data_IF_548483206504
#
_entry.id   IF_548483206504
#
_cell.length_a   1.000
_cell.length_b   1.000
_cell.length_c   1.000
_cell.angle_alpha   90.00
_cell.angle_beta   90.00
_cell.angle_gamma   90.00
#
_symmetry.space_group_name_H-M   'P 1'
#
loop_
_entity.id
_entity.type
_entity.pdbx_description
1 polymer ?
#
# COMPACT_ATOMS: atom_id res chain seq x y z
N UNK A 1 -16.73 -0.15 13.97
CA UNK A 1 -16.96 0.50 12.59
C UNK A 1 -16.46 1.71 12.66
N UNK A 2 -15.63 1.85 13.24
CA UNK A 2 -14.84 4.00 13.63
C UNK A 2 -13.30 3.71 13.31
N UNK A 3 -12.60 2.48 12.86
CA UNK A 3 -11.13 1.87 12.77
C UNK A 3 -10.53 2.60 11.90
N UNK A 4 -10.99 2.44 10.48
CA UNK A 4 -10.35 2.33 9.44
C UNK A 4 -10.22 4.58 9.02
N UNK A 5 -11.32 5.01 9.25
CA UNK A 5 -11.33 6.18 9.07
C UNK A 5 -10.49 7.14 10.32
N UNK A 6 -10.25 6.87 11.54
CA UNK A 6 -9.18 7.36 12.22
C UNK A 6 -7.72 6.78 12.01
N UNK A 7 -7.50 5.67 11.59
CA UNK A 7 -6.12 5.19 10.91
C UNK A 7 -5.71 6.04 9.88
N UNK A 8 -6.88 6.00 9.05
CA UNK A 8 -6.38 7.45 7.65
C UNK A 8 -5.97 8.48 7.94
N UNK A 9 -6.85 9.08 9.02
CA UNK A 9 -6.59 10.12 9.14
C UNK A 9 -5.28 10.52 10.35
N UNK A 10 -4.54 9.34 10.84
CA UNK A 10 -3.82 9.43 11.29
C UNK A 10 -2.24 9.01 10.74
N UNK A 11 -2.53 8.53 9.28
CA UNK A 11 -1.36 8.22 8.70
C UNK A 11 -1.21 9.26 7.86
N UNK A 12 -2.41 10.23 8.00
CA UNK A 12 -2.33 11.04 6.78
C UNK A 12 -1.69 12.48 7.36
N UNK A 13 -1.92 12.59 8.88
CA UNK A 13 -1.10 13.43 9.50
C UNK A 13 0.46 13.61 9.86
N UNK A 14 1.00 12.11 9.68
CA UNK A 14 2.06 11.75 9.22
C UNK A 14 3.00 12.09 8.27
N UNK A 15 2.20 12.65 6.92
CA UNK A 15 2.18 12.71 5.42
C UNK A 15 2.10 14.25 5.18
N UNK A 16 2.14 14.84 6.30
CA UNK A 16 1.81 16.44 6.16
C UNK A 16 3.57 17.13 5.34
N UNK A 17 3.58 17.44 4.35
CA UNK A 17 4.38 17.94 3.75
C UNK A 17 4.44 19.25 4.13
N UNK A 18 5.37 20.01 4.28
CA UNK A 18 5.28 21.51 5.42
C UNK A 18 4.66 22.57 3.95
N UNK A 19 3.35 22.54 4.57
CA UNK A 19 2.26 23.66 3.67
C UNK A 19 0.87 23.26 4.20
N UNK A 20 0.17 23.94 3.29
CA UNK A 20 -1.71 23.87 3.56
C UNK A 20 -2.00 22.42 3.14
N UNK A 21 -2.05 21.90 3.94
CA UNK A 21 -2.89 20.51 3.40
C UNK A 21 -3.80 20.63 3.06
N UNK A 22 -4.86 20.20 2.06
CA UNK A 22 -6.19 19.97 1.88
C UNK A 22 -6.42 18.64 1.48
N UNK A 23 -7.47 18.12 2.84
CA UNK A 23 -7.59 16.59 2.75
C UNK A 23 -9.24 16.69 1.97
N UNK A 24 -9.22 15.67 1.00
CA UNK A 24 -10.39 15.13 0.40
C UNK A 24 -10.42 13.87 1.01
N UNK A 25 -11.93 13.44 1.80
CA UNK A 25 -12.12 12.22 1.84
C UNK A 25 -13.17 11.86 0.95
N UNK A 26 -13.29 10.17 0.13
CA UNK A 26 -14.21 10.10 -0.48
C UNK A 26 -14.08 8.31 -0.06
N UNK A 27 -15.12 8.04 -0.23
CA UNK A 27 -15.85 6.72 0.79
C UNK A 27 -15.46 5.50 -0.83
N UNK A 28 -14.53 4.42 -1.09
CA UNK A 28 -14.38 3.85 -2.27
C UNK A 28 -14.43 2.47 -2.31
N UNK A 29 -15.33 1.34 -2.29
CA UNK A 29 -14.75 -0.24 -2.58
C UNK A 29 -14.19 -0.63 -3.55
N UNK A 30 -13.22 -1.21 -3.41
CA UNK A 30 -12.13 -0.90 -4.92
C UNK A 30 -12.92 -2.09 -6.19
N UNK A 31 -13.70 -3.10 -5.34
CA UNK A 31 -14.51 -3.99 -6.11
C UNK A 31 -15.75 -3.60 -6.76
N UNK A 32 -15.88 -2.14 -6.37
CA UNK A 32 -17.55 -1.78 -7.22
C UNK A 32 -16.59 -0.91 -8.13
N UNK A 33 -16.46 -1.21 -9.45
CA UNK A 33 -15.81 -0.45 -10.50
C UNK A 33 -16.76 1.28 -10.45
N UNK A 34 -18.06 1.46 -10.59
CA UNK A 34 -18.88 2.00 -10.26
C UNK A 34 -18.31 3.32 -9.77
N UNK A 35 -18.23 2.88 -8.15
CA UNK A 35 -17.35 3.77 -7.52
C UNK A 35 -16.09 3.94 -7.37
N UNK A 36 -15.01 3.09 -8.20
CA UNK A 36 -14.02 3.80 -8.68
C UNK A 36 -14.88 4.93 -9.36
N UNK A 37 -15.13 4.99 -10.44
CA UNK A 37 -14.99 5.89 -11.64
C UNK A 37 -15.76 7.11 -11.15
N UNK A 38 -16.65 7.70 -9.91
CA UNK A 38 -17.65 8.27 -9.69
C UNK A 38 -16.33 9.22 -8.42
N UNK A 39 -15.53 7.91 -7.97
CA UNK A 39 -14.69 9.01 -6.76
C UNK A 39 -13.15 9.73 -7.52
N UNK A 40 -12.90 8.43 -8.89
CA UNK A 40 -12.30 9.39 -9.99
C UNK A 40 -12.45 10.78 -10.87
N UNK A 41 -14.02 10.69 -10.75
CA UNK A 41 -14.96 12.31 -11.65
C UNK A 41 -14.94 13.10 -9.74
N UNK A 42 -15.24 12.55 -9.31
CA UNK A 42 -15.24 13.65 -7.82
C UNK A 42 -13.72 14.35 -7.65
N UNK A 43 -12.61 13.32 -7.69
CA UNK A 43 -11.16 13.61 -7.71
C UNK A 43 -10.77 14.56 -8.24
N UNK A 44 -11.18 14.44 -9.89
CA UNK A 44 -10.45 15.25 -10.95
C UNK A 44 -11.39 17.09 -10.75
N UNK A 45 -12.79 17.00 -10.48
CA UNK A 45 -13.47 18.45 -9.96
C UNK A 45 -12.82 18.69 -8.99
N UNK A 46 -12.12 18.39 -7.80
CA UNK A 46 -11.51 19.12 -7.01
C UNK A 46 -9.95 19.62 -7.06
N UNK A 47 -9.61 18.36 -8.15
CA UNK A 47 -7.79 18.18 -7.75
C UNK A 47 -8.04 17.82 -9.46
N UNK A 48 -7.32 18.74 -10.19
CA UNK A 48 -7.59 18.66 -11.48
C UNK A 48 -7.13 17.31 -12.12
N UNK A 49 -5.87 17.26 -11.18
CA UNK A 49 -4.23 16.49 -11.54
C UNK A 49 -3.84 15.54 -10.41
N UNK A 50 -4.19 13.98 -10.65
CA UNK A 50 -3.35 13.62 -9.96
C UNK A 50 -2.16 12.83 -9.93
N UNK A 51 -1.14 13.44 -9.40
CA UNK A 51 0.44 13.52 -9.42
C UNK A 51 0.78 11.88 -8.90
N UNK A 52 0.38 11.56 -7.74
CA UNK A 52 0.82 10.02 -7.21
C UNK A 52 -0.64 9.28 -7.13
N UNK A 53 -0.40 7.88 -7.27
CA UNK A 53 -1.36 6.88 -7.00
C UNK A 53 -0.50 5.92 -6.04
N UNK A 54 -1.13 5.69 -4.74
CA UNK A 54 -0.32 4.56 -3.86
C UNK A 54 -1.74 3.85 -3.96
N UNK A 55 -1.25 2.56 -4.36
CA UNK A 55 -2.14 1.60 -4.56
C UNK A 55 -1.46 0.90 -2.82
N UNK A 56 -2.34 1.11 -1.73
CA UNK A 56 -2.15 0.66 -0.50
C UNK A 56 -3.14 -0.13 -0.29
N UNK A 57 -4.35 0.32 -0.82
CA UNK A 57 -5.66 -0.81 -0.28
C UNK A 57 -5.09 -2.26 -0.30
N UNK A 58 -5.30 -2.99 0.58
CA UNK A 58 -5.00 -4.79 0.16
C UNK A 58 -5.48 -5.34 1.53
N UNK A 59 -6.27 -7.01 1.43
CA UNK A 59 -6.10 -7.59 2.54
C UNK A 59 -5.76 -8.79 2.37
N UNK A 60 -5.40 -10.28 3.45
CA UNK A 60 -5.31 -11.00 3.31
C UNK A 60 -6.16 -11.86 4.10
N UNK A 61 -6.43 -12.97 3.56
CA UNK A 61 -7.44 -14.45 4.29
C UNK A 61 -6.60 -15.64 4.67
N UNK A 62 -7.23 -16.57 5.05
CA UNK A 62 -6.57 -17.75 5.64
C UNK A 62 -5.11 -17.67 5.91
N UNK A 63 -4.76 -17.75 7.23
CA UNK A 63 -3.48 -17.98 7.42
C UNK A 63 -3.18 -19.39 7.64
N UNK A 64 -1.41 -19.72 7.29
CA UNK A 64 -0.77 -21.10 7.18
C UNK A 64 -1.38 -22.46 7.15
N UNK A 65 -2.50 -22.26 6.14
CA UNK A 65 -2.98 -23.25 5.82
C UNK A 65 -2.41 -23.24 4.20
N UNK A 66 -1.41 -24.26 3.51
CA UNK A 66 -1.38 -24.48 2.07
C UNK A 66 -2.16 -24.13 1.12
N UNK A 67 -2.18 -23.69 -0.34
CA UNK A 67 -3.38 -23.52 -1.11
C UNK A 67 -3.82 -24.33 -1.06
N UNK A 68 -3.57 -25.81 -1.18
CA UNK A 68 -4.60 -26.81 -1.88
C UNK A 68 -5.68 -26.99 -0.72
N UNK A 69 -5.56 -26.34 0.33
CA UNK A 69 -6.07 -26.13 1.65
C UNK A 69 -7.25 -25.08 1.93
N UNK A 70 -7.02 -23.99 1.21
CA UNK A 70 -7.45 -22.93 1.19
C UNK A 70 -9.19 -22.84 1.04
N UNK A 71 -10.01 -21.81 1.46
CA UNK A 71 -11.08 -21.54 0.75
C UNK A 71 -11.19 -20.91 -0.39
N UNK A 72 -11.56 -21.30 -1.55
CA UNK A 72 -11.65 -20.28 -2.58
C UNK A 72 -12.46 -19.55 -2.59
N UNK A 73 -13.51 -18.68 -2.45
CA UNK A 73 -14.54 -17.88 -1.90
C UNK A 73 -13.10 -16.71 -1.04
N UNK A 74 -12.39 -16.90 -0.29
CA UNK A 74 -11.32 -16.07 0.38
C UNK A 74 -10.27 -15.76 -0.74
N UNK A 75 -9.86 -16.83 -1.71
CA UNK A 75 -8.86 -16.60 -2.06
C UNK A 75 -9.24 -15.49 -3.07
N UNK A 76 -10.68 -15.70 -3.93
CA UNK A 76 -11.13 -14.66 -4.89
C UNK A 76 -11.27 -13.15 -4.17
N UNK A 77 -11.66 -13.25 -3.50
CA UNK A 77 -12.51 -11.92 -2.23
C UNK A 77 -10.47 -11.00 -2.20
N UNK A 78 -9.87 -11.95 -2.25
CA UNK A 78 -8.33 -11.38 -1.67
C UNK A 78 -8.02 -10.75 -3.00
N UNK A 79 -8.16 -11.30 -3.69
CA UNK A 79 -7.72 -11.26 -5.38
C UNK A 79 -8.69 -10.05 -6.44
N UNK A 80 -10.03 -9.90 -5.89
CA UNK A 80 -10.96 -8.61 -6.23
C UNK A 80 -10.15 -7.46 -5.70
N UNK A 81 -9.89 -7.14 -4.56
CA UNK A 81 -8.99 -6.01 -4.11
C UNK A 81 -7.76 -5.71 -4.22
N UNK A 82 -6.77 -6.59 -4.41
CA UNK A 82 -5.63 -6.96 -4.32
C UNK A 82 -5.05 -6.97 -6.11
N UNK A 83 -5.58 -7.21 -6.71
CA UNK A 83 -5.42 -7.44 -7.45
C UNK A 83 -6.59 -6.84 -8.82
N UNK A 84 -7.70 -7.00 -8.88
CA UNK A 84 -9.02 -6.37 -9.55
C UNK A 84 -8.90 -5.12 -9.64
N UNK A 85 -9.33 -4.71 -7.93
CA UNK A 85 -8.93 -3.09 -7.80
C UNK A 85 -8.46 -2.47 -8.18
N UNK A 86 -7.18 -2.83 -7.48
CA UNK A 86 -5.88 -2.29 -7.61
C UNK A 86 -5.95 -1.90 -9.37
N UNK A 87 -5.78 -3.02 -10.28
CA UNK A 87 -5.73 -2.70 -11.90
C UNK A 87 -7.03 -1.77 -12.57
N UNK A 88 -8.30 -1.74 -11.87
CA UNK A 88 -9.17 -0.42 -12.38
C UNK A 88 -8.82 0.46 -11.89
N UNK A 89 -8.65 0.99 -10.81
CA UNK A 89 -8.19 2.33 -10.33
C UNK A 89 -6.80 2.51 -10.89
N UNK A 90 -6.27 2.01 -11.08
CA UNK A 90 -4.54 2.30 -11.75
C UNK A 90 -5.16 2.17 -13.76
N UNK A 91 -6.26 1.84 -14.00
CA UNK A 91 -6.96 2.25 -15.32
C UNK A 91 -7.34 3.45 -15.31
N UNK A 92 -8.14 3.85 -14.68
CA UNK A 92 -9.07 5.30 -14.84
C UNK A 92 -7.98 6.66 -14.54
N UNK A 93 -7.07 6.46 -13.14
CA UNK A 93 -6.09 7.45 -13.26
C UNK A 93 -4.79 7.29 -14.72
N UNK A 94 -4.56 6.50 -14.69
CA UNK A 94 -3.57 6.17 -15.74
C UNK A 94 -4.21 7.24 -17.49
N UNK A 95 -5.78 6.39 -17.54
CA UNK A 95 -6.33 7.04 -18.16
C UNK A 95 -7.00 8.64 -18.27
N UNK A 96 -6.86 9.16 -17.12
CA UNK A 96 -6.54 10.61 -17.02
C UNK A 96 -5.47 11.54 -17.00
N UNK A 97 -4.48 10.69 -16.74
CA UNK A 97 -2.81 11.56 -17.02
C UNK A 97 -2.24 11.34 -18.99
N UNK A 98 -3.05 10.30 -19.50
CA UNK A 98 -2.59 10.49 -21.03
C UNK A 98 -4.03 11.15 -21.59
N UNK A 99 -4.73 11.50 -21.48
CA UNK A 99 -5.51 12.26 -22.18
C UNK A 99 -5.51 13.89 -21.52
N UNK A 100 -4.66 14.35 -20.35
CA UNK A 100 -4.57 15.56 -20.43
C UNK A 100 -3.41 16.27 -19.91
N UNK A 101 -1.93 15.11 -20.81
CA UNK A 101 -0.71 16.07 -21.05
C UNK A 101 -0.17 16.96 -20.07
N UNK A 102 -0.58 16.72 -18.47
CA UNK A 102 0.64 16.70 -17.99
C UNK A 102 2.34 17.26 -17.45
N UNK A 103 2.86 17.87 -17.76
CA UNK A 103 4.57 17.49 -18.05
C UNK A 103 5.42 17.10 -17.14
N UNK A 104 4.71 17.16 -15.64
CA UNK A 104 5.40 16.47 -14.73
C UNK A 104 4.19 15.51 -13.54
N UNK A 105 4.95 14.23 -13.73
CA UNK A 105 4.15 13.04 -12.53
C UNK A 105 4.94 12.17 -12.34
N UNK A 106 4.65 12.29 -11.18
CA UNK A 106 5.35 11.71 -9.95
C UNK A 106 5.22 10.13 -8.91
N UNK A 107 4.55 8.81 -9.93
CA UNK A 107 4.65 7.57 -9.47
C UNK A 107 3.31 7.06 -9.15
N UNK A 108 3.73 5.83 -9.88
CA UNK A 108 2.39 4.72 -9.10
C UNK A 108 2.93 3.93 -8.16
N UNK A 109 2.44 3.80 -6.90
CA UNK A 109 3.65 2.67 -6.06
C UNK A 109 2.50 1.48 -6.21
N UNK A 110 2.56 0.13 -6.48
CA UNK A 110 1.52 -1.08 -6.75
C UNK A 110 2.40 -2.09 -5.90
N UNK A 111 1.61 -2.71 -5.44
CA UNK A 111 2.33 -3.77 -4.54
C UNK A 111 1.72 -5.55 -5.24
N UNK A 112 1.92 -5.37 -6.40
CA UNK A 112 1.63 -6.56 -6.75
C UNK A 112 2.49 -5.93 -8.25
N UNK A 113 3.67 -7.15 -7.95
CA UNK A 113 4.94 -6.74 -9.17
C UNK A 113 4.96 -7.90 -10.69
N UNK A 114 4.12 -8.67 -10.78
CA UNK A 114 3.95 -9.31 -11.93
C UNK A 114 3.39 -7.93 -12.92
N UNK A 115 2.50 -7.52 -12.75
CA UNK A 115 1.25 -6.45 -12.84
C UNK A 115 2.22 -4.93 -13.54
N UNK A 116 2.86 -4.41 -12.03
CA UNK A 116 3.66 -3.29 -12.07
C UNK A 116 4.80 -3.90 -13.10
N UNK A 117 5.68 -4.58 -13.48
CA UNK A 117 6.65 -5.00 -14.49
C UNK A 117 5.96 -4.62 -15.79
N UNK A 118 4.95 -5.25 -16.01
CA UNK A 118 4.33 -5.34 -17.24
C UNK A 118 4.47 -3.62 -17.72
N UNK A 119 3.36 -2.86 -16.57
CA UNK A 119 2.84 -1.62 -16.76
C UNK A 119 4.15 -0.69 -17.18
N UNK A 120 5.62 -1.04 -16.31
CA UNK A 120 6.97 -0.11 -17.02
C UNK A 120 6.93 0.07 -18.11
N UNK A 121 6.79 -0.80 -18.69
CA UNK A 121 6.92 -1.37 -20.25
C UNK A 121 5.73 -0.40 -20.93
N UNK A 122 4.36 -0.14 -20.91
CA UNK A 122 3.56 0.30 -21.43
C UNK A 122 3.62 1.80 -21.33
N UNK A 123 4.05 2.52 -20.38
CA UNK A 123 4.35 3.62 -20.01
C UNK A 123 5.62 4.29 -20.64
N UNK A 124 6.23 3.79 -21.61
CA UNK A 124 7.67 3.68 -22.19
C UNK A 124 7.01 5.16 -22.86
N UNK A 125 8.10 6.17 -23.06
CA UNK A 125 7.81 7.34 -23.86
C UNK A 125 7.07 8.29 -22.83
N UNK A 126 6.73 8.18 -22.00
CA UNK A 126 6.24 8.76 -20.75
C UNK A 126 7.07 9.16 -19.64
N UNK A 127 6.34 9.89 -18.89
CA UNK A 127 7.58 10.25 -17.49
C UNK A 127 6.79 9.31 -16.53
N UNK A 128 5.99 8.87 -16.68
CA UNK A 128 5.41 7.88 -15.20
C UNK A 128 6.02 6.82 -15.00
N UNK A 129 6.37 7.00 -13.27
CA UNK A 129 7.32 5.98 -13.15
C UNK A 129 6.36 5.15 -12.52
N UNK A 130 6.37 4.06 -12.64
CA UNK A 130 5.74 2.84 -11.60
C UNK A 130 6.85 2.42 -10.35
N UNK A 131 6.40 2.08 -9.70
CA UNK A 131 7.22 1.74 -8.25
C UNK A 131 6.86 0.76 -7.36
N UNK A 132 7.75 0.02 -6.56
CA UNK A 132 6.85 -1.06 -5.94
C UNK A 132 7.50 -1.02 -4.32
N UNK A 133 6.81 -1.24 -3.24
CA UNK A 133 7.44 -1.32 -1.81
C UNK A 133 6.92 -2.96 -1.27
N UNK A 134 8.16 -3.69 -1.30
CA UNK A 134 7.32 -4.44 -0.30
C UNK A 134 7.97 -4.49 1.33
N UNK A 135 7.16 -4.31 1.82
CA UNK A 135 7.44 -4.18 3.39
C UNK A 135 7.16 -5.77 4.26
N UNK A 136 8.15 -5.80 5.21
CA UNK A 136 7.93 -7.48 6.19
C UNK A 136 6.72 -7.09 6.83
N UNK A 137 7.37 -7.24 8.46
CA UNK A 137 6.23 -7.45 9.05
C UNK A 137 6.11 -5.68 9.50
N UNK A 138 4.66 -5.21 9.50
CA UNK A 138 4.41 -4.30 9.94
C UNK A 138 3.25 -4.54 10.86
N UNK A 139 3.34 -4.00 11.95
CA UNK A 139 2.40 -3.70 13.42
C UNK A 139 0.47 -3.20 12.43
N UNK A 140 -0.25 -3.39 11.88
CA UNK A 140 -1.19 -2.97 11.21
C UNK A 140 -2.18 -3.58 11.43
N UNK A 141 -3.82 -3.38 11.50
CA UNK A 141 -4.57 -4.16 11.07
C UNK A 141 -4.68 -5.61 9.66
N UNK A 142 -3.47 -5.44 9.46
CA UNK A 142 -3.45 -6.32 8.12
C UNK A 142 -3.06 -7.96 8.93
N UNK A 143 -2.43 -8.36 9.79
CA UNK A 143 -2.50 -9.08 10.50
C UNK A 143 -3.40 -10.08 11.11
N UNK A 144 -3.97 -8.81 12.02
CA UNK A 144 -5.48 -8.99 12.69
C UNK A 144 -6.42 -9.91 11.76
N UNK A 145 -7.14 -9.53 10.49
CA UNK A 145 -7.77 -9.25 9.87
C UNK A 145 -7.26 -11.35 9.18
N UNK A 146 -5.81 -10.78 8.85
CA UNK A 146 -5.51 -12.45 8.47
C UNK A 146 -5.78 -13.89 9.48
N UNK A 147 -5.70 -13.24 10.33
CA UNK A 147 -5.48 -14.23 11.42
C UNK A 147 -7.20 -14.58 11.95
N UNK A 148 -8.45 -13.80 11.49
CA UNK A 148 -9.56 -13.94 11.78
C UNK A 148 -10.15 -12.73 12.57
N UNK A 149 -9.82 -12.02 13.11
CA UNK A 149 -8.80 -11.44 14.26
C UNK A 149 -8.61 -11.88 15.56
N UNK A 150 -8.14 -12.85 15.52
CA UNK A 150 -7.31 -13.34 16.73
C UNK A 150 -6.69 -13.02 17.39
N UNK A 151 -6.63 -12.47 18.54
CA UNK A 151 -5.65 -11.41 19.35
C UNK A 151 -4.67 -12.05 19.48
N UNK A 152 -4.21 -13.41 19.95
CA UNK A 152 -3.30 -13.83 20.64
C UNK A 152 -2.03 -14.66 18.98
N UNK A 153 -2.44 -14.79 18.50
CA UNK A 153 -2.02 -15.44 17.47
C UNK A 153 -1.45 -13.88 16.97
N UNK A 154 -2.36 -12.89 16.99
CA UNK A 154 -1.64 -11.64 16.40
C UNK A 154 -0.51 -11.21 17.11
N UNK A 155 -0.71 -11.09 18.53
CA UNK A 155 0.42 -10.82 19.29
C UNK A 155 1.70 -11.27 18.77
N UNK A 156 1.34 -12.71 19.23
CA UNK A 156 2.20 -13.53 19.02
C UNK A 156 3.37 -13.23 17.12
N UNK A 157 2.60 -12.98 16.61
CA UNK A 157 3.50 -12.16 15.03
C UNK A 157 4.61 -11.84 15.72
N UNK A 158 4.36 -10.53 16.59
CA UNK A 158 5.33 -9.29 16.53
C UNK A 158 6.04 -9.53 17.97
N UNK A 159 5.94 -10.51 18.45
CA UNK A 159 6.47 -10.76 19.83
C UNK A 159 7.84 -11.18 19.59
N UNK A 160 8.97 -9.87 20.48
CA UNK A 160 9.85 -10.46 20.33
C UNK A 160 11.07 -9.30 19.29
N UNK A 161 10.37 -9.35 18.26
CA UNK A 161 10.79 -8.84 16.85
C UNK A 161 11.26 -7.78 16.83
N UNK A 162 10.48 -6.46 17.39
CA UNK A 162 10.71 -5.07 16.57
C UNK A 162 9.93 -4.91 15.23
N UNK A 163 8.61 -4.90 15.05
CA UNK A 163 8.23 -4.79 13.46
C UNK A 163 8.22 -3.44 13.48
N UNK A 164 8.12 -3.52 12.25
CA UNK A 164 7.85 -1.87 11.39
C UNK A 164 6.26 -1.65 12.48
N UNK A 165 6.21 -0.40 11.90
CA UNK A 165 5.65 0.90 12.29
C UNK A 165 4.62 1.41 10.72
N UNK A 166 3.51 1.69 10.83
CA UNK A 166 3.30 1.99 9.79
C UNK A 166 3.71 3.43 8.69
N UNK A 167 4.30 4.40 9.95
CA UNK A 167 5.18 5.26 9.92
C UNK A 167 6.48 4.98 8.79
N UNK A 168 7.16 4.02 9.08
CA UNK A 168 8.10 3.47 8.31
C UNK A 168 7.60 3.14 6.90
N UNK A 169 6.62 2.73 6.47
CA UNK A 169 6.56 2.27 5.42
C UNK A 169 5.79 3.72 4.67
N UNK A 170 5.29 4.44 5.14
CA UNK A 170 5.00 5.86 4.68
C UNK A 170 5.71 6.83 4.19
N UNK A 171 7.18 7.06 5.20
CA UNK A 171 7.88 7.41 4.98
C UNK A 171 9.58 7.13 3.84
N UNK A 172 8.97 5.40 3.72
CA UNK A 172 10.05 4.99 2.44
C UNK A 172 8.82 5.04 1.19
N UNK A 173 7.71 5.34 0.99
CA UNK A 173 7.06 5.39 0.09
C UNK A 173 7.25 6.54 -0.34
N UNK A 174 7.21 7.44 0.58
CA UNK A 174 7.40 9.43 0.28
C UNK A 174 8.78 9.07 -0.21
N UNK A 175 9.72 8.51 0.06
CA UNK A 175 11.10 8.99 0.08
C UNK A 175 11.25 8.52 -1.31
N UNK A 176 10.78 6.79 -1.50
CA UNK A 176 10.49 6.55 -3.43
C UNK A 176 9.85 7.49 -3.91
N UNK A 177 9.01 8.15 -3.97
CA UNK A 177 8.29 9.41 -4.86
C UNK A 177 8.66 10.57 -5.25
N UNK A 178 9.54 10.55 -3.85
CA UNK A 178 10.59 12.66 -3.83
C UNK A 178 11.97 12.30 -4.84
N UNK A 179 12.24 10.90 -5.02
CA UNK A 179 13.14 10.78 -6.61
C UNK A 179 12.85 11.89 -7.61
N UNK A 180 14.45 12.95 -7.54
CA UNK A 180 14.28 13.59 -8.83
C UNK A 180 13.92 13.15 -10.24
N UNK A 181 13.48 13.06 -10.88
CA UNK A 181 12.47 13.02 -12.22
C UNK A 181 13.43 11.70 -12.62
N UNK A 182 14.67 11.73 -13.01
CA UNK A 182 15.49 11.22 -13.51
C UNK A 182 15.50 10.27 -12.89
N UNK A 183 15.42 9.71 -11.81
CA UNK A 183 15.85 8.19 -10.56
C UNK A 183 14.36 7.82 -10.54
N UNK A 184 14.51 6.11 -10.42
CA UNK A 184 13.40 5.74 -10.49
C UNK A 184 14.26 4.70 -9.49
N UNK A 185 13.57 4.53 -8.20
CA UNK A 185 14.21 3.02 -7.48
C UNK A 185 12.55 2.15 -7.33
N UNK A 186 12.66 1.61 -8.91
CA UNK A 186 11.56 0.67 -9.30
C UNK A 186 11.09 -0.32 -8.68
N UNK A 187 11.88 -1.12 -7.36
CA UNK A 187 11.36 -1.98 -6.45
C UNK A 187 12.30 -1.46 -4.77
N UNK A 188 11.84 -1.19 -3.81
CA UNK A 188 12.59 -1.21 -2.47
C UNK A 188 11.09 -2.34 -1.68
N UNK A 189 12.19 -2.89 -0.71
CA UNK A 189 12.19 -3.84 0.63
C UNK A 189 12.70 -3.50 2.05
N UNK A 190 11.10 -3.02 2.26
CA UNK A 190 11.93 -2.43 4.14
C UNK A 190 10.97 -3.82 5.08
N UNK A 191 12.34 -3.89 5.92
CA UNK A 191 12.19 -5.27 6.69
C UNK A 191 12.49 -4.43 7.98
N UNK A 192 11.71 -5.06 8.71
CA UNK A 192 12.11 -5.05 10.46
C UNK A 192 13.54 -5.03 10.62
N UNK A 193 14.88 -4.58 11.21
CA UNK A 193 15.51 -5.29 11.32
C UNK A 193 16.14 -6.44 11.90
N UNK A 194 15.12 -7.02 12.92
CA UNK A 194 15.12 -8.59 13.54
C UNK A 194 14.28 -9.29 12.12
N UNK A 195 13.67 -8.97 11.05
CA UNK A 195 13.75 -9.69 9.87
C UNK A 195 14.46 -9.80 8.73
N UNK A 196 15.40 -11.01 9.02
CA UNK A 196 16.05 -11.46 7.72
C UNK A 196 15.64 -12.27 6.74
N UNK A 197 14.54 -12.44 6.49
CA UNK A 197 13.94 -13.06 5.64
C UNK A 197 12.27 -13.41 6.06
N UNK A 198 11.68 -13.91 4.83
CA UNK A 198 10.13 -13.99 5.13
C UNK A 198 9.92 -15.68 6.54
N UNK A 199 11.38 -16.08 6.39
CA UNK A 199 11.35 -17.12 7.26
C UNK A 199 12.20 -17.66 8.93
N UNK A 200 12.92 -15.70 9.09
CA UNK A 200 14.22 -15.83 9.55
C UNK A 200 14.07 -14.41 10.48
N UNK A 201 13.12 -14.38 11.87
CA UNK A 201 12.64 -13.39 12.33
C UNK A 201 13.58 -13.82 14.16
N UNK A 202 14.44 -12.66 14.33
CA UNK A 202 15.08 -12.65 16.06
C UNK A 202 14.27 -12.69 16.57
N UNK A 203 13.84 -13.22 17.16
CA UNK A 203 12.48 -12.84 18.65
C UNK A 203 13.33 -12.26 19.42
N UNK A 204 14.95 -12.20 19.69
CA UNK A 204 15.79 -11.40 20.87
C UNK A 204 15.88 -10.42 20.72
N UNK A 205 15.28 -9.44 19.44
CA UNK A 205 15.47 -8.23 19.13
C UNK A 205 15.21 -7.28 20.29
N UNK A 206 13.99 -7.20 20.36
CA UNK A 206 13.53 -6.61 22.12
C UNK A 206 14.35 -6.91 23.56
N UNK A 207 14.76 -7.85 23.77
CA UNK A 207 15.78 -7.97 24.92
C UNK A 207 16.82 -6.98 24.73
N UNK A 208 17.33 -7.04 23.45
CA UNK A 208 18.68 -6.13 22.98
C UNK A 208 18.31 -4.75 23.31
N UNK A 209 17.15 -4.30 22.74
CA UNK A 209 16.93 -2.47 22.00
C UNK A 209 15.84 -2.16 23.31
N UNK A 210 15.01 -3.19 23.56
CA UNK A 210 14.25 -2.51 23.75
C UNK A 210 12.37 -2.64 22.70
N UNK A 211 11.02 -2.59 23.50
CA UNK A 211 10.40 -2.93 22.76
C UNK A 211 10.00 -1.73 21.65
N UNK A 212 9.59 -1.80 20.72
CA UNK A 212 8.81 -0.44 19.66
C UNK A 212 8.17 0.24 20.38
N UNK A 213 8.20 1.65 20.45
CA UNK A 213 7.13 2.72 21.18
C UNK A 213 6.61 3.22 19.98
N UNK A 214 5.24 3.37 19.69
CA UNK A 214 4.42 4.03 19.60
C UNK A 214 4.73 5.45 19.53
#
# INVERSE_FOLDING_TARGET
>A
MSSDSETLLYSMSKLALAGQTVMIIYVCDLRNRANIEEVIVKTVDECPSVDILVNNAGYTLGATAPFWEQDLDNVESVMDVNLRGLMAITHYVLKLRMTKRSPHACGTVVAVEGFTNVLRHETLGTNIRVLVIRPGTVQTEFHSRRLGYDQDKTAAMFEGMGALLPEDIAASVLWQCMQPERVSVVTMETLPTAQRSLYAADRSWEDRNGPVRR
#
